data_IF_596544876166
#
_entry.id   IF_596544876166
#
_cell.length_a   1.000
_cell.length_b   1.000
_cell.length_c   1.000
_cell.angle_alpha   90.00
_cell.angle_beta   90.00
_cell.angle_gamma   90.00
#
_symmetry.space_group_name_H-M   'P 1'
#
loop_
_entity.id
_entity.type
_entity.pdbx_description
1 polymer ?
#
# COMPACT_ATOMS: atom_id res chain seq x y z
N UNK A 1 -30.95 -20.09 -10.58
CA UNK A 1 -31.47 -19.04 -10.54
C UNK A 1 -30.46 -17.97 -9.27
N UNK A 2 -29.56 -17.32 -10.05
CA UNK A 2 -28.73 -16.91 -9.11
C UNK A 2 -29.11 -15.31 -8.96
N UNK A 3 -29.44 -15.17 -7.55
CA UNK A 3 -29.88 -14.31 -7.10
C UNK A 3 -28.76 -13.29 -6.87
N UNK A 4 -28.57 -12.06 -7.75
CA UNK A 4 -27.55 -11.10 -7.52
C UNK A 4 -27.97 -10.15 -5.96
N UNK A 5 -27.58 -10.75 -4.85
CA UNK A 5 -27.90 -9.29 -3.61
C UNK A 5 -26.86 -8.38 -3.73
N UNK A 6 -27.39 -7.27 -4.24
CA UNK A 6 -26.62 -5.48 -4.21
C UNK A 6 -26.29 -5.74 -2.97
N UNK A 7 -25.12 -5.73 -2.11
CA UNK A 7 -24.72 -5.25 -0.99
C UNK A 7 -24.47 -3.62 -1.41
N UNK A 8 -25.08 -2.92 0.05
CA UNK A 8 -24.69 -1.66 -0.36
C UNK A 8 -23.97 -1.42 0.70
N UNK A 9 -22.48 -0.98 0.59
CA UNK A 9 -21.56 -0.58 1.39
C UNK A 9 -21.64 0.97 1.98
N UNK A 10 -22.01 0.87 3.60
CA UNK A 10 -22.48 1.87 4.07
C UNK A 10 -21.56 2.68 4.47
N UNK A 11 -20.09 2.46 3.93
CA UNK A 11 -18.89 3.50 4.24
C UNK A 11 -18.86 4.39 4.11
N UNK A 12 -18.10 5.61 4.83
CA UNK A 12 -18.32 6.99 4.67
C UNK A 12 -17.71 7.63 3.24
N UNK A 13 -18.39 8.75 2.70
CA UNK A 13 -17.57 9.31 2.01
C UNK A 13 -16.48 10.31 1.43
N UNK A 14 -15.30 9.96 1.96
CA UNK A 14 -14.23 10.78 2.02
C UNK A 14 -13.85 12.26 1.13
N UNK A 15 -13.97 13.07 1.40
CA UNK A 15 -13.92 14.41 0.66
C UNK A 15 -12.28 14.78 0.76
N UNK A 16 -11.94 14.57 2.16
CA UNK A 16 -10.38 15.58 2.49
C UNK A 16 -10.51 14.86 3.90
N UNK A 17 -9.55 14.35 3.72
CA UNK A 17 -8.58 14.30 5.40
C UNK A 17 -7.40 14.55 6.13
N UNK A 18 -7.42 15.11 7.50
CA UNK A 18 -5.63 15.50 7.85
C UNK A 18 -5.15 13.47 7.65
N UNK A 19 -3.82 14.12 7.88
CA UNK A 19 -2.69 13.42 7.99
C UNK A 19 -2.95 12.01 8.88
N UNK A 20 -2.88 10.99 8.08
CA UNK A 20 -2.95 9.70 8.53
C UNK A 20 -4.63 8.73 8.92
N UNK A 21 -5.52 9.72 8.75
CA UNK A 21 -6.88 9.57 8.85
C UNK A 21 -7.29 8.54 7.38
N UNK A 22 -8.36 7.91 7.84
CA UNK A 22 -8.90 7.10 6.78
C UNK A 22 -9.37 7.86 5.65
N UNK A 23 -8.56 7.39 4.33
CA UNK A 23 -8.94 8.62 3.02
C UNK A 23 -10.19 8.69 2.24
N UNK A 24 -10.42 7.13 2.67
CA UNK A 24 -11.82 6.61 1.52
C UNK A 24 -11.31 5.28 1.15
N UNK A 25 -12.21 4.61 -0.06
CA UNK A 25 -11.92 3.15 -0.01
C UNK A 25 -11.38 3.77 -1.66
N UNK A 26 -10.08 3.15 -1.64
CA UNK A 26 -9.35 2.83 -3.33
C UNK A 26 -8.61 1.42 -3.66
N UNK A 27 -10.43 0.49 -3.98
CA UNK A 27 -9.85 -1.04 -4.14
C UNK A 27 -9.77 -0.96 -5.74
N UNK A 28 -8.43 -1.47 -6.19
CA UNK A 28 -8.26 -2.18 -7.72
C UNK A 28 -8.59 -3.02 -7.38
N UNK A 29 -8.70 -4.10 -7.17
CA UNK A 29 -9.74 -5.72 -7.24
C UNK A 29 -10.33 -6.05 -5.64
N UNK A 30 -11.64 -6.85 -5.56
CA UNK A 30 -11.51 -7.25 -4.64
C UNK A 30 -11.58 -9.09 -5.21
N UNK A 31 -10.99 -9.53 -4.28
CA UNK A 31 -11.66 -10.61 -4.35
C UNK A 31 -12.86 -11.44 -4.13
N UNK A 32 -12.81 -12.91 -4.90
CA UNK A 32 -14.07 -13.49 -5.16
C UNK A 32 -15.03 -13.78 -4.21
N UNK A 33 -14.44 -14.01 -2.69
CA UNK A 33 -15.10 -14.20 -1.59
C UNK A 33 -14.59 -13.72 -0.61
N UNK A 34 -14.40 -12.28 -0.09
CA UNK A 34 -13.77 -11.46 0.28
C UNK A 34 -13.92 -11.38 2.02
N UNK A 35 -15.09 -12.38 2.06
CA UNK A 35 -15.89 -12.15 3.56
C UNK A 35 -15.28 -13.06 4.85
N UNK A 36 -14.93 -12.42 5.68
CA UNK A 36 -15.31 -13.37 7.20
C UNK A 36 -16.27 -14.34 7.36
N UNK A 37 -16.35 -15.81 7.78
CA UNK A 37 -16.86 -16.26 8.77
C UNK A 37 -18.15 -15.60 9.44
N UNK A 38 -17.89 -14.22 9.76
CA UNK A 38 -19.52 -13.54 10.69
C UNK A 38 -20.11 -12.92 9.29
N UNK A 39 -20.48 -12.95 8.29
CA UNK A 39 -21.18 -12.67 7.22
C UNK A 39 -21.26 -11.17 7.21
N UNK A 40 -20.09 -10.55 7.75
CA UNK A 40 -20.25 -9.05 7.35
C UNK A 40 -19.40 -7.69 7.50
N UNK A 41 -18.01 -9.10 7.71
CA UNK A 41 -16.62 -8.30 7.58
C UNK A 41 -16.09 -8.42 6.82
N UNK A 42 -16.01 -7.19 5.65
CA UNK A 42 -15.50 -7.25 4.78
C UNK A 42 -13.78 -7.64 4.57
N UNK A 43 -12.74 -8.20 4.36
CA UNK A 43 -11.69 -7.79 4.23
C UNK A 43 -11.11 -7.40 2.34
N UNK A 44 -10.68 -6.04 2.25
CA UNK A 44 -9.80 -5.71 0.68
C UNK A 44 -8.56 -5.24 1.11
N UNK A 45 -7.96 -4.98 0.06
CA UNK A 45 -6.76 -3.86 -0.17
C UNK A 45 -7.13 -2.40 -0.81
N UNK A 46 -6.50 -1.57 -0.10
CA UNK A 46 -7.11 -0.14 -0.73
C UNK A 46 -5.88 0.35 -1.09
N UNK A 47 -5.64 1.37 -1.32
CA UNK A 47 -4.39 2.54 -1.57
C UNK A 47 -4.87 3.60 -0.07
N UNK A 48 -3.72 4.34 0.47
CA UNK A 48 -3.53 4.97 1.62
C UNK A 48 -2.14 5.62 1.12
N UNK A 49 -2.59 6.61 0.61
CA UNK A 49 -0.99 7.99 0.48
C UNK A 49 -0.34 6.90 -0.71
N UNK A 50 0.37 6.54 -0.80
CA UNK A 50 1.40 6.00 -1.79
C UNK A 50 1.57 4.58 -1.11
N UNK A 51 0.62 4.08 -0.08
CA UNK A 51 1.06 2.74 0.42
C UNK A 51 -0.30 1.73 0.01
N UNK A 52 -0.29 0.84 0.14
CA UNK A 52 -1.52 -0.20 -0.33
C UNK A 52 -1.45 -0.35 0.60
N UNK A 53 -2.78 -0.90 1.19
CA UNK A 53 -2.85 -1.32 2.67
C UNK A 53 -3.80 -2.35 3.07
N UNK A 54 -4.19 -3.21 3.93
CA UNK A 54 -5.40 -4.29 3.80
C UNK A 54 -6.00 -3.80 5.45
N UNK A 55 -7.66 -3.48 4.68
CA UNK A 55 -8.58 -3.27 5.47
C UNK A 55 -9.26 -4.48 5.65
N UNK A 56 -10.30 -4.42 6.76
CA UNK A 56 -11.32 -5.08 7.74
C UNK A 56 -12.27 -3.69 7.77
N UNK A 57 -13.50 -3.93 6.27
CA UNK A 57 -14.90 -2.80 7.52
C UNK A 57 -15.95 -3.93 7.13
N UNK A 58 -16.62 -3.10 8.39
CA UNK A 58 -18.00 -4.23 8.92
C UNK A 58 -19.27 -3.02 8.31
N UNK A 59 -20.23 -3.92 7.38
CA UNK A 59 -20.93 -3.74 6.91
C UNK A 59 -22.29 -3.14 7.40
N UNK A 60 -22.45 -3.67 8.61
CA UNK A 60 -23.80 -3.25 9.51
C UNK A 60 -23.04 -1.95 10.40
N UNK A 61 -21.88 -1.80 11.14
CA UNK A 61 -21.64 -0.28 11.82
C UNK A 61 -20.67 0.61 11.08
N UNK A 62 -20.51 0.32 9.66
CA UNK A 62 -20.02 0.92 9.16
C UNK A 62 -18.15 1.14 9.17
N UNK A 63 -17.96 0.50 10.14
CA UNK A 63 -16.42 0.81 10.73
C UNK A 63 -15.43 0.08 9.64
N UNK A 64 -14.82 0.91 9.39
CA UNK A 64 -13.12 0.24 8.78
C UNK A 64 -12.00 0.15 9.42
N UNK A 65 -11.36 -0.50 9.66
CA UNK A 65 -10.16 -0.16 10.32
C UNK A 65 -8.92 -0.96 9.35
N UNK A 66 -7.60 -0.55 9.77
CA UNK A 66 -6.24 -1.31 8.96
C UNK A 66 -5.88 -2.03 9.75
N UNK A 67 -5.73 -3.36 8.89
CA UNK A 67 -4.97 -4.46 9.70
C UNK A 67 -3.83 -4.84 9.28
N UNK A 68 -3.25 -4.39 8.01
CA UNK A 68 -1.70 -4.75 7.67
C UNK A 68 -1.07 -3.69 8.74
N UNK A 69 0.24 -4.14 9.02
CA UNK A 69 0.93 -3.42 9.87
C UNK A 69 1.58 -2.04 9.71
N UNK A 70 1.56 -0.80 10.51
CA UNK A 70 1.16 0.39 10.07
C UNK A 70 2.83 1.27 10.21
N UNK A 71 3.53 0.24 11.00
CA UNK A 71 5.13 0.99 11.55
C UNK A 71 6.01 0.56 10.28
N UNK A 72 5.37 0.52 9.13
CA UNK A 72 6.80 0.66 8.05
C UNK A 72 5.82 1.40 6.57
N UNK A 73 6.83 1.84 5.75
CA UNK A 73 5.58 2.56 4.77
C UNK A 73 5.92 0.84 3.10
N UNK A 74 5.69 -0.40 3.66
CA UNK A 74 5.56 -1.10 3.32
C UNK A 74 4.27 -1.04 2.41
N UNK A 75 3.85 -1.35 1.24
CA UNK A 75 2.40 -2.09 0.78
C UNK A 75 2.41 -3.44 0.98
N UNK A 76 0.98 -3.24 1.39
CA UNK A 76 0.48 -4.81 1.44
C UNK A 76 -0.67 -5.31 0.52
N UNK A 77 -0.49 -6.25 0.21
CA UNK A 77 -1.64 -6.62 -1.12
C UNK A 77 -2.14 -8.03 -0.49
N UNK A 78 -3.99 -7.89 -0.53
CA UNK A 78 -4.42 -9.45 -0.15
C UNK A 78 -4.24 -10.22 -1.15
N UNK A 79 -4.04 -11.62 -0.73
CA UNK A 79 -3.73 -12.42 -2.27
C UNK A 79 -4.88 -13.35 -1.58
N UNK A 80 -5.15 -14.11 -0.81
CA UNK A 80 -6.98 -14.87 -0.40
C UNK A 80 -7.19 -14.35 0.83
N UNK A 81 -8.01 -15.17 1.22
CA UNK A 81 -8.68 -15.39 3.29
C UNK A 81 -8.21 -16.80 3.52
N UNK A 82 -7.71 -17.32 4.28
CA UNK A 82 -7.93 -18.90 4.68
C UNK A 82 -8.43 -18.79 6.25
N UNK A 83 -9.92 -19.15 5.93
CA UNK A 83 -11.15 -18.98 6.52
C UNK A 83 -11.00 -17.36 7.25
N UNK A 84 -11.04 -17.54 8.35
CA UNK A 84 -10.87 -16.17 9.05
C UNK A 84 -9.84 -15.07 8.90
N UNK A 85 -8.50 -16.19 8.56
CA UNK A 85 -7.04 -15.29 8.82
C UNK A 85 -6.86 -14.92 7.16
N UNK A 86 -5.40 -14.43 6.79
CA UNK A 86 -5.01 -13.29 5.72
C UNK A 86 -3.95 -13.95 5.26
N UNK A 87 -3.90 -14.16 3.87
CA UNK A 87 -2.91 -14.89 2.58
C UNK A 87 -2.74 -13.32 2.59
N UNK A 88 -0.87 -12.39 2.97
CA UNK A 88 -1.12 -11.42 2.05
C UNK A 88 0.47 -11.68 1.09
N UNK A 89 0.60 -10.40 0.42
CA UNK A 89 2.19 -9.92 0.02
C UNK A 89 2.19 -8.87 0.56
N UNK A 90 3.70 -8.75 1.15
CA UNK A 90 4.00 -6.87 1.60
C UNK A 90 5.51 -7.03 0.84
N UNK A 91 5.78 -5.83 0.25
CA UNK A 91 6.96 -5.43 -0.21
C UNK A 91 7.33 -3.81 -0.56
N UNK A 92 8.62 -3.40 -0.50
CA UNK A 92 9.02 -2.03 -0.91
C UNK A 92 9.31 -1.74 -2.10
N UNK A 93 9.64 -0.45 -2.40
CA UNK A 93 10.24 -0.57 -4.12
C UNK A 93 11.93 -1.37 -3.80
N UNK A 94 12.41 -1.65 -2.53
CA UNK A 94 13.88 -2.51 -2.47
C UNK A 94 13.67 -3.36 -1.55
N UNK A 95 12.68 -3.98 -1.51
CA UNK A 95 12.28 -5.12 -0.83
C UNK A 95 11.19 -6.35 -1.47
N UNK A 96 11.84 -7.37 -1.77
CA UNK A 96 11.20 -8.29 -2.97
C UNK A 96 10.12 -8.54 -2.08
N UNK A 97 8.83 -8.68 -2.97
CA UNK A 97 7.47 -9.44 -2.18
C UNK A 97 7.73 -10.87 -1.52
N UNK A 98 7.36 -10.82 -0.09
CA UNK A 98 7.17 -11.50 1.00
C UNK A 98 5.99 -12.05 1.10
N UNK A 99 5.44 -13.37 1.44
CA UNK A 99 4.39 -14.02 2.07
C UNK A 99 4.19 -13.68 3.31
N UNK A 100 2.88 -13.20 3.96
CA UNK A 100 2.81 -13.01 5.27
C UNK A 100 1.38 -13.88 5.68
N UNK A 101 1.07 -14.22 6.69
CA UNK A 101 -0.02 -14.90 7.31
C UNK A 101 -0.44 -14.33 8.10
N UNK A 102 -1.54 -13.21 8.39
CA UNK A 102 -2.63 -12.59 9.24
C UNK A 102 -3.35 -13.28 10.06
N UNK A 103 -3.01 -13.75 11.65
CA UNK A 103 -3.92 -14.93 12.41
C UNK A 103 -4.97 -13.49 13.17
N UNK A 104 -6.22 -13.55 12.59
CA UNK A 104 -6.95 -13.25 13.76
C UNK A 104 -6.84 -13.57 15.24
N UNK A 105 -6.84 -12.94 16.16
CA UNK A 105 -6.88 -13.32 17.80
C UNK A 105 -7.95 -13.25 18.63
N UNK A 106 -8.58 -11.80 18.51
CA UNK A 106 -9.74 -11.70 18.51
C UNK A 106 -10.78 -11.28 18.01
N UNK A 107 -11.65 -11.39 18.10
CA UNK A 107 -12.83 -11.50 17.51
C UNK A 107 -14.23 -10.76 18.37
N UNK A 108 -13.95 -10.22 19.57
CA UNK A 108 -14.63 -9.45 20.73
C UNK A 108 -14.54 -8.45 21.07
N UNK A 109 -13.12 -8.32 20.81
CA UNK A 109 -12.81 -6.80 21.18
C UNK A 109 -13.17 -5.73 19.88
N UNK A 110 -13.43 -4.60 20.37
CA UNK A 110 -14.64 -3.64 19.36
C UNK A 110 -13.21 -3.32 17.56
N UNK A 111 -11.90 -3.87 18.61
CA UNK A 111 -11.14 -3.80 17.24
C UNK A 111 -10.30 -4.91 16.65
N UNK A 112 -10.83 -6.20 15.77
CA UNK A 112 -10.44 -6.89 15.57
C UNK A 112 -8.66 -6.85 15.54
N UNK A 113 -8.38 -7.77 16.48
CA UNK A 113 -6.12 -7.51 16.59
C UNK A 113 -6.05 -8.97 15.90
N UNK A 114 -4.70 -8.23 15.17
CA UNK A 114 -4.45 -9.19 14.14
C UNK A 114 -2.77 -9.70 14.64
N UNK A 115 -1.83 -10.67 14.56
CA UNK A 115 -0.77 -11.04 14.59
C UNK A 115 -0.58 -11.19 12.63
N UNK A 116 0.81 -10.88 12.19
CA UNK A 116 1.46 -11.21 11.21
C UNK A 116 2.75 -11.73 11.47
N UNK A 117 2.34 -12.94 10.62
CA UNK A 117 4.10 -13.92 10.39
C UNK A 117 4.54 -14.05 9.12
N UNK A 118 5.95 -13.74 9.07
CA UNK A 118 6.51 -13.56 7.87
C UNK A 118 6.15 -15.72 7.16
N UNK A 119 6.08 -15.50 6.04
CA UNK A 119 6.26 -16.83 5.40
C UNK A 119 7.72 -17.28 4.98
N UNK A 120 8.49 -17.57 5.92
CA UNK A 120 10.31 -17.74 5.80
C UNK A 120 10.49 -18.23 4.91
N UNK A 121 9.52 -19.56 3.98
CA UNK A 121 10.28 -20.21 3.09
C UNK A 121 9.26 -20.71 1.62
N UNK A 122 8.96 -19.70 0.99
CA UNK A 122 8.79 -19.66 -0.57
C UNK A 122 9.52 -20.93 -1.41
N UNK A 123 8.86 -21.36 -2.20
CA UNK A 123 9.14 -22.56 -2.88
C UNK A 123 9.75 -21.54 -4.18
N UNK A 124 9.36 -20.41 -4.87
CA UNK A 124 10.44 -19.47 -5.40
C UNK A 124 11.19 -17.94 -4.64
N UNK A 125 12.20 -18.27 -4.28
CA UNK A 125 13.51 -17.13 -3.90
C UNK A 125 13.69 -16.41 -4.83
N UNK A 126 13.52 -15.00 -4.49
CA UNK A 126 14.21 -13.81 -5.62
C UNK A 126 15.79 -14.62 -5.50
N UNK A 127 16.84 -14.68 -6.15
CA UNK A 127 18.40 -14.92 -6.56
C UNK A 127 18.49 -13.71 -5.30
N UNK A 128 19.76 -14.69 -5.19
CA UNK A 128 20.88 -13.29 -3.89
C UNK A 128 21.51 -12.52 -4.44
N UNK A 129 21.55 -12.60 -6.22
CA UNK A 129 22.35 -11.19 -6.65
C UNK A 129 21.22 -10.38 -6.77
N UNK A 130 19.82 -10.43 -7.02
CA UNK A 130 18.93 -9.15 -6.97
C UNK A 130 18.91 -8.91 -5.65
N UNK A 131 19.06 -9.36 -4.58
CA UNK A 131 18.76 -9.13 -3.06
C UNK A 131 20.31 -8.14 -3.08
N UNK A 132 21.35 -8.62 -3.22
CA UNK A 132 22.31 -7.97 -3.12
C UNK A 132 22.35 -6.58 -4.01
N UNK A 133 21.96 -6.50 -4.80
CA UNK A 133 21.97 -5.35 -6.06
C UNK A 133 21.06 -4.20 -5.36
N UNK A 134 20.10 -4.40 -4.56
CA UNK A 134 19.02 -3.69 -3.76
C UNK A 134 19.01 -3.52 -2.55
N UNK A 135 20.32 -4.37 -1.42
CA UNK A 135 20.65 -4.33 -0.07
C UNK A 135 20.93 -2.79 -0.09
N UNK A 136 21.95 -2.28 -0.51
CA UNK A 136 22.63 -0.94 -0.31
C UNK A 136 21.75 0.38 -1.07
N UNK A 137 20.15 0.10 -1.14
CA UNK A 137 18.88 0.89 -1.55
C UNK A 137 18.14 1.30 -0.50
N UNK A 138 17.57 2.51 -0.20
CA UNK A 138 16.92 2.92 0.54
C UNK A 138 15.60 3.48 -0.27
N UNK A 139 14.22 3.56 0.03
CA UNK A 139 13.41 4.39 0.14
C UNK A 139 12.46 5.14 1.64
N UNK A 140 12.06 6.32 1.49
CA UNK A 140 11.93 6.99 1.37
C UNK A 140 9.90 7.65 0.62
N UNK A 141 8.53 7.83 1.85
CA UNK A 141 7.63 8.59 1.05
C UNK A 141 7.67 9.87 1.74
N UNK A 142 7.96 10.70 0.74
CA UNK A 142 8.45 12.38 0.50
C UNK A 142 7.00 12.87 0.53
N UNK A 143 6.56 14.32 1.22
CA UNK A 143 5.72 15.32 0.81
C UNK A 143 6.05 16.48 0.22
N UNK A 144 5.01 16.55 -1.10
CA UNK A 144 5.28 17.55 -1.80
C UNK A 144 4.85 18.40 -1.65
N UNK A 145 5.25 20.06 -0.87
CA UNK A 145 3.83 21.18 -1.02
C UNK A 145 3.48 21.53 -1.90
N UNK A 146 2.27 21.98 -1.99
CA UNK A 146 1.88 22.07 -3.34
C UNK A 146 1.69 24.08 -3.06
N UNK A 147 2.30 24.63 -4.16
CA UNK A 147 2.66 26.25 -4.49
C UNK A 147 1.21 26.45 -5.09
N UNK A 148 1.43 28.15 -4.70
CA UNK A 148 0.37 29.00 -5.76
C UNK A 148 -1.49 28.35 -5.52
N UNK A 149 -1.52 28.57 -3.87
CA UNK A 149 -3.37 28.10 -3.19
C UNK A 149 -3.98 29.33 -3.74
N UNK A 150 -4.53 29.05 -5.06
CA UNK A 150 -5.81 29.95 -5.22
C UNK A 150 -6.79 29.44 -4.42
N UNK A 151 -7.56 30.39 -3.95
CA UNK A 151 -8.78 30.75 -3.26
C UNK A 151 -9.85 29.46 -3.93
N UNK A 152 -10.03 29.38 -5.07
CA UNK A 152 -10.81 28.32 -5.96
C UNK A 152 -10.40 26.86 -5.82
N UNK A 153 -9.49 26.67 -5.28
CA UNK A 153 -9.01 25.00 -5.02
C UNK A 153 -10.07 24.59 -3.25
N UNK A 154 -10.14 23.45 -4.14
CA UNK A 154 -10.84 22.55 -2.65
C UNK A 154 -9.83 22.15 -1.97
N UNK A 155 -10.62 22.15 -0.54
CA UNK A 155 -9.31 21.74 0.55
C UNK A 155 -8.54 20.58 0.15
N UNK A 156 -9.39 19.84 -0.26
CA UNK A 156 -8.69 18.39 -1.24
C UNK A 156 -6.89 19.00 -1.63
N UNK A 157 -7.54 19.82 -2.36
CA UNK A 157 -6.39 20.14 -3.81
C UNK A 157 -5.30 20.88 -2.77
N UNK A 158 -5.62 21.97 -2.06
CA UNK A 158 -4.49 22.18 -1.11
C UNK A 158 -3.67 21.31 0.02
N UNK A 159 -3.88 20.28 -0.24
CA UNK A 159 -2.82 19.23 0.55
C UNK A 159 -1.99 18.70 0.18
N UNK A 160 -0.29 18.65 1.07
CA UNK A 160 0.91 18.01 0.34
C UNK A 160 -0.01 17.20 -0.70
N UNK A 161 1.10 16.54 -1.47
CA UNK A 161 1.02 15.35 -2.59
C UNK A 161 2.27 14.66 -2.15
N UNK A 162 2.27 12.81 -2.22
CA UNK A 162 3.62 12.21 -2.09
C UNK A 162 4.36 11.80 -3.19
N UNK A 163 5.72 11.71 -3.15
CA UNK A 163 6.44 10.74 -4.19
C UNK A 163 7.14 9.41 -3.09
N UNK A 164 7.35 8.97 -3.51
CA UNK A 164 8.49 7.89 -3.46
C UNK A 164 9.97 8.09 -3.91
N UNK A 165 10.90 8.56 -2.97
CA UNK A 165 12.20 8.61 -3.79
C UNK A 165 13.21 7.14 -3.04
N UNK A 166 13.67 6.88 -4.15
CA UNK A 166 14.35 5.49 -3.97
C UNK A 166 16.00 6.13 -4.14
N UNK A 167 17.19 5.65 -3.18
CA UNK A 167 18.76 6.01 -3.68
C UNK A 167 19.30 5.11 -2.96
N UNK A 168 20.64 5.59 -3.21
CA UNK A 168 22.18 4.54 -2.30
C UNK A 168 21.68 5.29 -1.11
N UNK A 169 22.12 3.91 0.38
CA UNK A 169 22.75 4.01 1.51
C UNK A 169 24.02 4.40 1.61
N UNK A 170 24.85 4.82 0.16
CA UNK A 170 26.05 4.84 0.41
C UNK A 170 26.39 6.03 -0.09
N UNK A 171 27.05 6.83 0.16
CA UNK A 171 27.59 8.52 -0.43
C UNK A 171 29.21 8.14 -0.87
N UNK A 172 29.07 7.80 -2.34
CA UNK A 172 30.05 7.30 -3.07
C UNK A 172 30.49 8.82 -3.34
N UNK A 173 31.48 9.30 -2.86
CA UNK A 173 32.25 10.77 -3.35
C UNK A 173 31.49 11.77 -4.02
N UNK A 174 31.25 13.25 -3.35
CA UNK A 174 31.04 14.13 -4.23
C UNK A 174 30.10 14.52 -5.54
N UNK A 175 29.61 13.05 -6.11
CA UNK A 175 28.92 12.88 -7.14
C UNK A 175 27.38 12.32 -6.78
N UNK A 176 26.18 12.91 -7.21
CA UNK A 176 24.82 12.66 -7.08
C UNK A 176 24.67 11.35 -7.76
N UNK A 177 24.13 10.56 -7.45
CA UNK A 177 23.41 9.65 -8.56
C UNK A 177 21.93 10.24 -9.59
N UNK A 178 22.52 10.06 -10.78
CA UNK A 178 21.64 10.29 -12.03
C UNK A 178 20.23 9.80 -11.39
N UNK A 179 19.09 10.53 -11.65
CA UNK A 179 17.88 11.13 -11.12
C UNK A 179 16.40 10.30 -12.28
N UNK A 180 15.73 9.47 -12.10
CA UNK A 180 14.72 8.89 -13.11
C UNK A 180 13.72 9.41 -12.39
N UNK A 181 12.69 10.13 -13.11
CA UNK A 181 11.27 10.79 -12.34
C UNK A 181 10.41 9.69 -13.46
N UNK A 182 9.89 9.27 -12.49
CA UNK A 182 8.62 8.13 -13.02
C UNK A 182 7.55 8.75 -12.93
N UNK A 183 6.44 9.22 -14.00
CA UNK A 183 5.00 9.60 -14.00
C UNK A 183 4.39 8.66 -14.07
N UNK A 184 3.25 8.68 -13.99
CA UNK A 184 2.06 7.85 -13.69
C UNK A 184 0.99 8.74 -14.98
N UNK A 185 -0.13 7.75 -15.59
CA UNK A 185 -0.33 8.06 -16.93
C UNK A 185 -1.86 8.83 -17.11
N UNK A 186 -2.18 9.38 -15.14
CA UNK A 186 -3.32 9.75 -15.31
C UNK A 186 -4.77 9.73 -13.86
N UNK A 187 -5.60 10.25 -14.02
CA UNK A 187 -6.44 9.85 -12.42
C UNK A 187 -6.40 8.78 -12.41
N UNK A 188 -6.89 7.39 -12.29
CA UNK A 188 -6.79 6.49 -12.60
C UNK A 188 -5.72 5.37 -11.84
N UNK A 189 -4.54 5.76 -11.87
CA UNK A 189 -3.26 5.42 -11.17
C UNK A 189 -2.87 5.99 -10.29
N UNK A 190 -1.72 4.99 -9.65
CA UNK A 190 -1.22 5.32 -8.07
C UNK A 190 -0.11 4.62 -8.30
N UNK A 191 0.65 5.54 -7.74
CA UNK A 191 2.62 4.88 -7.41
C UNK A 191 2.61 4.04 -6.06
N UNK A 192 2.22 2.81 -5.65
CA UNK A 192 2.60 2.77 -4.78
C UNK A 192 4.13 2.22 -4.37
N UNK A 193 4.71 1.89 -2.76
CA UNK A 193 5.66 1.67 -2.74
C UNK A 193 5.64 -0.12 -2.78
N UNK A 194 4.66 -0.41 -3.62
CA UNK A 194 5.14 -2.09 -4.11
C UNK A 194 6.36 -2.23 -4.77
N UNK A 195 6.74 -3.47 -4.78
CA UNK A 195 7.90 -3.91 -5.61
C UNK A 195 7.77 -3.84 -6.76
N UNK A 196 8.36 -3.37 -7.65
CA UNK A 196 8.48 -2.99 -9.30
C UNK A 196 9.45 -3.40 -9.99
N UNK A 197 9.63 -4.85 -10.38
CA UNK A 197 10.99 -5.15 -11.30
C UNK A 197 11.49 -4.50 -12.21
N UNK A 198 10.95 -3.31 -13.13
CA UNK A 198 11.40 -2.27 -13.79
C UNK A 198 11.91 -1.47 -12.82
N UNK A 199 11.42 -0.75 -11.96
CA UNK A 199 11.90 0.30 -11.39
C UNK A 199 13.23 -0.37 -10.03
N UNK A 200 13.11 -1.60 -9.27
CA UNK A 200 13.89 -1.94 -8.83
C UNK A 200 15.78 -2.39 -9.80
N UNK A 201 15.12 -3.15 -11.08
CA UNK A 201 15.80 -2.68 -11.82
C UNK A 201 16.39 -1.64 -12.49
N UNK A 202 16.04 -0.44 -12.67
CA UNK A 202 16.45 0.43 -12.97
C UNK A 202 17.78 1.20 -11.59
N UNK A 203 16.94 1.12 -10.16
CA UNK A 203 17.55 1.39 -9.40
C UNK A 203 18.74 0.51 -8.93
N UNK A 204 19.13 -1.02 -9.64
CA UNK A 204 19.96 -1.97 -9.68
C UNK A 204 21.11 -1.32 -10.59
N UNK A 205 20.66 -0.63 -10.90
CA UNK A 205 22.19 -0.01 -12.41
C UNK A 205 22.38 1.65 -11.82
N UNK A 206 22.28 2.05 -10.67
CA UNK A 206 23.20 3.36 -10.18
C UNK A 206 21.96 4.43 -10.04
N UNK A 207 20.77 4.48 -10.51
CA UNK A 207 20.26 5.28 -10.61
C UNK A 207 19.09 5.87 -9.19
N UNK A 208 18.54 6.90 -8.96
CA UNK A 208 18.12 7.48 -7.98
C UNK A 208 16.81 7.36 -8.89
N UNK A 209 15.62 7.40 -7.92
CA UNK A 209 13.62 7.41 -8.42
C UNK A 209 13.40 8.35 -8.01
N UNK A 210 12.62 9.09 -8.55
CA UNK A 210 11.66 10.30 -8.14
C UNK A 210 10.36 9.86 -8.35
N UNK A 211 9.22 8.75 -8.22
CA UNK A 211 8.26 8.23 -8.18
C UNK A 211 7.09 8.80 -7.73
N UNK A 212 6.16 9.97 -9.20
CA UNK A 212 5.66 10.73 -8.28
C UNK A 212 4.13 10.51 -8.54
N UNK A 213 2.92 10.65 -6.84
CA UNK A 213 1.61 10.77 -7.23
C UNK A 213 1.13 12.12 -6.97
N UNK A 214 1.29 12.51 -8.84
CA UNK A 214 0.65 14.09 -8.75
C UNK A 214 -0.96 14.17 -9.04
N UNK A 215 -1.34 14.56 -8.43
CA UNK A 215 -2.64 14.86 -8.72
C UNK A 215 -3.46 15.85 -10.05
#
# INVERSE_FOLDING_TARGET
MTKLFSVFLKIPVVMSTADGQFPGLYCLSLLSNPWLSDGRTLILSSIWGSSQVILSANILTAEVSRISPSGSDFSWNLLTLDGDNVIAVSSSPVDVPQINYGLLIDKTSKHATWSWLNVSSPIFKCSEKVKSLLANRQFDVIKIPVKDLSDSLTEGAKTPFEAIFVSSNTKTNDGCDPLIVVLHGGPHSVSATSYSKSLAFLSSLGYSLLIVNYR
#
